data_IF_428942955915
#
_entry.id   IF_428942955915
#
_cell.length_a   1.000
_cell.length_b   1.000
_cell.length_c   1.000
_cell.angle_alpha   90.00
_cell.angle_beta   90.00
_cell.angle_gamma   90.00
#
_symmetry.space_group_name_H-M   'P 1'
#
loop_
_entity.id
_entity.type
_entity.pdbx_description
1 polymer ?
#
# COMPACT_ATOMS: atom_id res chain seq x y z
N UNK A 1 -14.77 -2.98 53.56
CA UNK A 1 -15.85 -3.95 53.43
C UNK A 1 -15.37 -5.23 53.89
N UNK A 2 -14.04 -5.71 53.37
CA UNK A 2 -13.28 -6.71 53.83
C UNK A 2 -12.99 -6.14 55.72
N UNK A 3 -12.17 -4.95 56.06
CA UNK A 3 -11.73 -4.82 56.90
C UNK A 3 -12.77 -3.82 58.37
N UNK A 4 -14.51 -3.91 57.55
CA UNK A 4 -15.32 -3.85 59.12
C UNK A 4 -15.74 -4.74 58.99
N UNK A 5 -15.85 -6.34 58.35
CA UNK A 5 -16.69 -7.15 58.97
C UNK A 5 -15.47 -7.71 59.89
N UNK A 6 -14.44 -7.73 59.90
CA UNK A 6 -13.27 -8.19 61.00
C UNK A 6 -13.52 -7.92 62.42
N UNK A 7 -14.19 -6.64 62.28
CA UNK A 7 -14.27 -5.91 63.50
C UNK A 7 -15.78 -6.32 63.72
N UNK A 8 -16.94 -7.46 63.25
CA UNK A 8 -18.29 -7.42 63.35
C UNK A 8 -18.32 -8.65 64.50
N UNK A 9 -17.35 -9.25 64.89
CA UNK A 9 -17.21 -10.68 66.42
C UNK A 9 -17.58 -9.95 67.13
N UNK A 10 -17.70 -8.76 67.41
CA UNK A 10 -17.87 -7.66 68.72
C UNK A 10 -19.39 -7.03 68.43
N UNK A 11 -20.02 -6.62 67.57
CA UNK A 11 -21.18 -6.39 67.14
C UNK A 11 -22.52 -7.02 67.66
N UNK A 12 -23.41 -6.13 67.99
CA UNK A 12 -24.65 -6.80 68.83
C UNK A 12 -25.84 -6.80 67.30
N UNK A 13 -26.42 -7.65 67.07
CA UNK A 13 -27.09 -8.22 65.95
C UNK A 13 -27.74 -6.88 65.93
N UNK A 14 -28.47 -5.94 66.59
CA UNK A 14 -28.95 -4.20 65.77
C UNK A 14 -28.06 -3.67 65.54
N UNK A 15 -27.16 -3.64 65.71
CA UNK A 15 -26.03 -2.85 65.37
C UNK A 15 -25.94 -3.06 63.29
N UNK A 16 -25.38 -4.88 63.70
CA UNK A 16 -25.25 -4.88 62.54
C UNK A 16 -25.99 -4.97 61.39
N UNK A 17 -27.38 -4.88 61.68
CA UNK A 17 -28.28 -5.09 60.90
C UNK A 17 -28.45 -3.37 60.75
N UNK A 18 -28.13 -2.73 60.95
CA UNK A 18 -28.43 -1.28 61.16
C UNK A 18 -27.27 -0.35 60.35
N UNK A 19 -25.64 -1.30 59.92
CA UNK A 19 -24.51 -0.69 59.11
C UNK A 19 -24.67 -1.58 57.96
N UNK A 20 -25.45 -2.97 57.87
CA UNK A 20 -25.78 -3.48 56.74
C UNK A 20 -26.87 -2.30 56.00
N UNK A 21 -28.07 -1.83 56.36
CA UNK A 21 -28.86 -1.22 56.04
C UNK A 21 -28.75 0.13 55.54
N UNK A 22 -27.55 0.59 56.50
CA UNK A 22 -26.98 1.64 55.37
C UNK A 22 -26.05 1.39 54.44
N UNK A 23 -25.35 0.31 54.43
CA UNK A 23 -24.26 0.05 53.08
C UNK A 23 -25.29 -0.04 52.10
N UNK A 24 -26.43 -0.84 52.58
CA UNK A 24 -27.58 -1.30 51.10
C UNK A 24 -27.89 -0.09 50.82
N UNK A 25 -28.33 0.81 51.51
CA UNK A 25 -28.53 2.29 51.08
C UNK A 25 -27.39 3.02 50.03
N UNK A 26 -26.54 3.27 50.85
CA UNK A 26 -25.02 3.53 49.79
C UNK A 26 -24.67 2.95 48.89
N UNK A 27 -24.73 1.37 48.49
CA UNK A 27 -24.75 0.78 47.27
C UNK A 27 -26.14 0.91 45.97
N UNK A 28 -27.02 1.32 46.75
CA UNK A 28 -28.42 1.46 45.98
C UNK A 28 -28.06 2.64 45.39
N UNK A 29 -28.00 3.82 45.65
CA UNK A 29 -27.38 5.19 45.31
C UNK A 29 -26.23 5.25 44.54
N UNK A 30 -25.05 4.37 44.78
CA UNK A 30 -24.39 4.48 43.76
C UNK A 30 -24.25 3.65 42.36
N UNK A 31 -25.34 2.35 42.72
CA UNK A 31 -25.92 1.71 41.81
C UNK A 31 -26.92 2.59 40.61
N UNK A 32 -27.54 3.83 41.53
CA UNK A 32 -28.45 4.35 40.57
C UNK A 32 -27.71 5.75 39.73
N UNK A 33 -26.60 6.19 40.34
CA UNK A 33 -26.08 7.17 39.61
C UNK A 33 -25.22 6.42 38.26
N UNK A 34 -24.85 5.38 39.22
CA UNK A 34 -23.98 4.75 37.31
C UNK A 34 -25.34 4.51 36.59
N UNK A 35 -26.50 3.88 36.63
CA UNK A 35 -27.45 3.95 35.90
C UNK A 35 -27.23 5.27 35.15
N UNK A 36 -27.79 6.14 35.91
CA UNK A 36 -28.14 7.67 35.06
C UNK A 36 -26.97 7.88 34.41
N UNK A 37 -25.43 7.89 34.45
CA UNK A 37 -24.15 7.71 34.04
C UNK A 37 -24.22 7.01 32.48
N UNK A 38 -24.84 5.74 32.91
CA UNK A 38 -24.79 4.82 31.41
C UNK A 38 -26.27 5.56 30.47
N UNK A 39 -27.25 5.68 31.03
CA UNK A 39 -27.89 6.57 30.61
C UNK A 39 -27.58 8.18 29.71
N UNK A 40 -26.85 8.90 30.66
CA UNK A 40 -26.24 9.55 29.83
C UNK A 40 -25.23 9.73 28.63
N UNK A 41 -24.94 8.83 28.50
CA UNK A 41 -23.69 7.73 27.26
C UNK A 41 -24.18 7.62 26.62
N UNK A 42 -25.67 6.57 26.56
CA UNK A 42 -26.36 6.73 25.16
C UNK A 42 -27.13 7.51 24.79
N UNK A 43 -27.36 8.29 25.65
CA UNK A 43 -27.88 9.65 25.28
C UNK A 43 -27.01 10.79 24.04
N UNK A 44 -25.77 10.46 25.01
CA UNK A 44 -24.87 11.18 23.56
C UNK A 44 -24.60 10.44 22.57
N UNK A 45 -25.11 9.34 22.41
CA UNK A 45 -24.91 8.36 21.53
C UNK A 45 -25.63 8.01 20.60
N UNK A 46 -27.11 8.74 21.07
CA UNK A 46 -28.13 9.10 20.10
C UNK A 46 -27.80 10.35 19.58
N UNK A 47 -27.05 11.46 20.15
CA UNK A 47 -26.71 12.19 18.97
C UNK A 47 -25.91 12.32 18.27
N UNK A 48 -25.64 10.98 18.43
CA UNK A 48 -24.00 10.41 17.37
C UNK A 48 -25.20 9.53 16.67
N UNK A 49 -26.49 9.65 16.15
CA UNK A 49 -26.93 8.98 15.02
C UNK A 49 -26.60 9.74 14.15
N UNK A 50 -25.23 8.81 13.23
CA UNK A 50 -24.59 9.33 12.10
C UNK A 50 -25.61 9.03 11.31
N UNK A 51 -26.28 10.13 10.74
CA UNK A 51 -27.27 10.24 9.81
C UNK A 51 -26.46 9.44 8.48
N UNK A 52 -26.26 8.80 8.09
CA UNK A 52 -25.78 7.86 6.92
C UNK A 52 -26.83 8.75 5.76
N UNK A 53 -26.83 9.79 5.43
CA UNK A 53 -27.67 10.35 4.02
C UNK A 53 -27.19 9.89 2.91
N UNK A 54 -27.88 8.51 2.74
CA UNK A 54 -28.16 7.61 1.20
C UNK A 54 -28.79 8.67 0.63
N UNK A 55 -28.22 9.79 -0.38
CA UNK A 55 -28.76 10.00 -1.29
C UNK A 55 -28.43 9.60 -2.22
N UNK A 56 -29.56 9.31 -2.67
CA UNK A 56 -29.77 9.44 -4.37
C UNK A 56 -29.55 10.85 -5.20
N UNK A 57 -28.96 10.35 -6.48
CA UNK A 57 -28.82 11.33 -7.52
C UNK A 57 -29.82 12.45 -8.03
N UNK A 58 -31.03 12.08 -7.28
CA UNK A 58 -32.00 13.00 -8.19
C UNK A 58 -32.67 14.33 -6.93
N UNK A 59 -31.49 14.19 -5.80
CA UNK A 59 -31.94 15.68 -4.99
C UNK A 59 -33.46 15.41 -3.92
N UNK A 60 -34.19 14.44 -3.76
CA UNK A 60 -35.20 13.92 -3.10
C UNK A 60 -34.66 12.86 -1.65
N UNK A 61 -34.40 13.76 -0.39
CA UNK A 61 -34.53 12.95 0.49
C UNK A 61 -35.63 12.65 1.27
N UNK A 62 -35.43 10.76 0.86
CA UNK A 62 -36.73 10.03 1.52
C UNK A 62 -36.31 9.63 3.03
N UNK A 63 -37.21 9.96 3.87
CA UNK A 63 -37.48 9.37 5.17
C UNK A 63 -37.35 8.20 5.09
N UNK A 64 -36.53 7.55 6.55
CA UNK A 64 -36.57 6.16 6.91
C UNK A 64 -37.72 5.27 6.66
N UNK A 65 -38.57 6.15 6.60
CA UNK A 65 -40.08 5.84 7.27
C UNK A 65 -40.39 5.33 5.34
N UNK A 66 -40.44 6.35 4.09
CA UNK A 66 -40.68 6.25 2.89
C UNK A 66 -39.81 5.26 2.57
N UNK A 67 -38.62 4.44 3.02
CA UNK A 67 -38.17 3.46 2.17
C UNK A 67 -39.03 1.78 2.40
N UNK A 68 -39.56 1.98 3.55
CA UNK A 68 -39.77 0.99 4.29
C UNK A 68 -41.38 0.59 3.19
N UNK A 69 -41.51 1.61 2.55
CA UNK A 69 -42.84 1.42 1.85
C UNK A 69 -42.80 0.62 0.48
N UNK A 70 -41.53 0.38 0.02
CA UNK A 70 -40.53 -0.31 -0.91
C UNK A 70 -41.65 -1.76 -1.63
N UNK A 71 -42.77 -2.09 -1.23
CA UNK A 71 -43.08 -3.17 -1.49
C UNK A 71 -42.34 -4.18 -2.86
N UNK A 72 -41.73 -5.31 -2.72
CA UNK A 72 -41.24 -6.28 -3.36
C UNK A 72 -42.60 -6.92 -4.52
N UNK A 73 -41.89 -6.92 -5.78
CA UNK A 73 -43.09 -7.00 -6.88
C UNK A 73 -43.83 -8.74 -6.51
N UNK A 74 -44.88 -9.15 -6.40
CA UNK A 74 -45.43 -10.29 -6.48
C UNK A 74 -45.51 -11.00 -7.00
N UNK A 75 -45.70 -10.80 -8.28
CA UNK A 75 -45.28 -11.61 -9.40
C UNK A 75 -44.20 -11.17 -10.34
N UNK A 76 -43.40 -12.30 -11.30
CA UNK A 76 -42.74 -12.42 -12.36
C UNK A 76 -42.67 -11.13 -13.39
N UNK A 77 -44.11 -11.07 -13.79
CA UNK A 77 -44.65 -9.93 -14.91
C UNK A 77 -44.63 -8.48 -14.07
N UNK A 78 -45.04 -8.82 -12.90
CA UNK A 78 -44.59 -7.40 -12.31
C UNK A 78 -43.75 -6.40 -11.82
N UNK A 79 -42.58 -8.23 -11.94
CA UNK A 79 -41.18 -7.63 -11.86
C UNK A 79 -40.62 -7.13 -13.19
N UNK A 80 -40.87 -7.68 -14.16
CA UNK A 80 -40.84 -7.44 -15.53
C UNK A 80 -41.30 -6.07 -16.16
N UNK A 81 -42.41 -5.92 -15.68
CA UNK A 81 -43.10 -4.58 -16.30
C UNK A 81 -42.38 -3.18 -15.47
N UNK A 82 -41.51 -3.70 -14.27
CA UNK A 82 -41.31 -2.22 -13.25
C UNK A 82 -39.61 -2.33 -13.63
N UNK A 83 -39.25 -3.33 -14.33
CA UNK A 83 -37.58 -3.49 -14.69
C UNK A 83 -37.57 -2.17 -16.20
N UNK A 84 -38.81 -2.84 -16.93
CA UNK A 84 -39.07 -1.94 -18.09
C UNK A 84 -39.53 -0.62 -18.04
N UNK A 85 -40.39 -0.19 -17.47
CA UNK A 85 -40.68 1.53 -16.61
C UNK A 85 -39.13 1.41 -15.91
N UNK A 86 -37.96 1.04 -15.50
CA UNK A 86 -37.29 1.39 -15.43
C UNK A 86 -36.00 1.55 -16.38
N UNK A 87 -35.64 0.97 -17.20
CA UNK A 87 -35.32 1.11 -18.32
C UNK A 87 -35.85 2.17 -19.16
N UNK A 88 -36.60 2.44 -19.51
CA UNK A 88 -37.70 3.43 -19.76
C UNK A 88 -37.66 5.10 -19.11
N UNK A 89 -37.02 4.70 -18.17
CA UNK A 89 -37.68 5.82 -17.47
C UNK A 89 -35.56 6.24 -17.56
N UNK A 90 -34.65 5.15 -17.10
CA UNK A 90 -33.21 5.61 -17.45
C UNK A 90 -32.74 5.84 -19.05
N UNK A 91 -33.91 5.53 -20.01
CA UNK A 91 -33.61 5.82 -21.33
C UNK A 91 -33.81 7.32 -21.82
N UNK A 92 -35.15 7.67 -21.05
CA UNK A 92 -35.88 9.18 -21.55
C UNK A 92 -34.76 10.42 -20.65
N UNK A 93 -34.15 9.58 -19.13
CA UNK A 93 -33.49 10.51 -18.88
C UNK A 93 -32.01 10.85 -19.15
N UNK A 94 -31.80 9.97 -19.88
CA UNK A 94 -30.14 10.13 -21.20
C UNK A 94 -30.54 10.11 -22.40
N UNK A 95 -30.84 11.13 -22.28
CA UNK A 95 -31.32 11.70 -24.22
C UNK A 95 -30.31 11.61 -24.81
N UNK A 96 -30.48 11.67 -26.47
CA UNK A 96 -29.78 11.00 -27.46
C UNK A 96 -28.58 11.04 -27.55
N UNK A 97 -27.32 12.11 -26.83
CA UNK A 97 -25.93 11.94 -26.96
C UNK A 97 -25.78 11.18 -25.79
N UNK A 98 -25.79 10.47 -25.07
CA UNK A 98 -25.99 9.60 -24.32
C UNK A 98 -25.26 8.63 -24.76
N UNK A 99 -26.36 7.72 -25.61
CA UNK A 99 -25.73 6.91 -26.31
C UNK A 99 -24.43 6.59 -27.47
N UNK A 100 -24.92 8.06 -28.26
CA UNK A 100 -23.17 8.39 -28.99
C UNK A 100 -22.18 8.45 -27.89
N UNK A 101 -21.91 9.13 -26.65
CA UNK A 101 -20.99 8.67 -25.78
C UNK A 101 -20.65 7.73 -24.99
N UNK A 102 -21.64 6.84 -25.43
CA UNK A 102 -21.51 5.17 -24.47
C UNK A 102 -20.54 4.45 -25.66
N UNK A 103 -21.17 5.13 -27.18
CA UNK A 103 -20.15 4.34 -28.15
C UNK A 103 -19.02 4.71 -28.30
N UNK A 104 -18.88 6.00 -28.19
CA UNK A 104 -17.88 6.79 -28.32
C UNK A 104 -16.58 6.03 -27.07
N UNK A 105 -17.08 5.68 -25.78
CA UNK A 105 -16.57 5.36 -24.71
C UNK A 105 -16.35 3.54 -25.28
N UNK A 106 -16.91 2.78 -25.41
CA UNK A 106 -16.61 1.51 -25.77
C UNK A 106 -15.41 1.67 -26.96
N UNK A 107 -15.81 2.59 -28.28
CA UNK A 107 -14.93 2.20 -29.03
C UNK A 107 -13.33 2.85 -28.54
N UNK A 108 -12.91 3.85 -27.61
CA UNK A 108 -12.01 3.90 -27.05
C UNK A 108 -11.64 3.11 -26.23
N UNK A 109 -12.45 2.02 -25.06
CA UNK A 109 -11.83 0.97 -24.34
C UNK A 109 -11.36 -0.53 -25.44
N UNK A 110 -12.06 -0.45 -26.42
CA UNK A 110 -11.89 -1.36 -27.66
C UNK A 110 -10.53 -1.13 -27.57
N UNK A 111 -10.20 0.14 -28.43
CA UNK A 111 -8.73 0.52 -28.69
C UNK A 111 -7.14 0.45 -27.97
N UNK A 112 -7.79 0.88 -26.51
CA UNK A 112 -6.94 0.30 -25.51
C UNK A 112 -6.39 -1.16 -25.26
N UNK A 113 -7.63 -1.77 -25.21
CA UNK A 113 -7.59 -2.78 -24.97
C UNK A 113 -6.69 -3.48 -26.10
N UNK A 114 -6.98 -3.44 -27.61
CA UNK A 114 -6.16 -3.54 -29.02
C UNK A 114 -4.54 -3.22 -28.87
N UNK A 115 -4.09 -2.36 -28.10
CA UNK A 115 -2.81 -1.14 -28.01
C UNK A 115 -2.40 -2.34 -27.01
N UNK A 116 -3.36 -2.60 -25.18
CA UNK A 116 -2.47 -3.55 -24.57
C UNK A 116 -1.96 -4.89 -25.00
N UNK A 117 -2.88 -5.28 -25.86
CA UNK A 117 -2.37 -7.23 -26.19
C UNK A 117 -1.56 -6.91 -27.03
N UNK A 118 -1.28 -5.65 -28.09
CA UNK A 118 -0.21 -5.64 -28.78
C UNK A 118 1.05 -5.53 -28.28
N UNK A 119 1.13 -4.46 -27.20
CA UNK A 119 2.26 -4.59 -26.47
C UNK A 119 2.59 -5.54 -25.37
N UNK A 120 1.82 -6.60 -24.77
CA UNK A 120 1.43 -7.30 -24.24
C UNK A 120 2.74 -8.88 -25.24
N UNK A 121 2.14 -8.68 -26.38
CA UNK A 121 2.73 -9.58 -27.86
C UNK A 121 3.88 -8.89 -28.18
N UNK A 122 4.29 -7.91 -28.16
CA UNK A 122 5.75 -7.52 -28.14
C UNK A 122 6.73 -7.77 -27.00
N UNK A 123 6.11 -7.59 -25.92
CA UNK A 123 6.92 -8.02 -24.69
C UNK A 123 7.32 -9.00 -24.07
N UNK A 124 6.53 -9.80 -24.97
CA UNK A 124 6.69 -11.51 -24.75
C UNK A 124 7.48 -11.96 -26.07
N UNK A 125 7.56 -11.25 -27.38
CA UNK A 125 9.05 -11.69 -28.53
C UNK A 125 10.03 -11.21 -27.59
N UNK A 126 10.08 -9.78 -27.03
CA UNK A 126 11.64 -9.23 -25.91
C UNK A 126 11.33 -10.33 -25.18
N UNK A 127 11.15 -11.16 -24.79
CA UNK A 127 11.25 -12.33 -23.72
C UNK A 127 11.90 -13.53 -24.14
N UNK A 128 11.52 -13.99 -25.24
CA UNK A 128 12.04 -14.63 -25.99
C UNK A 128 13.47 -14.70 -26.69
N UNK A 129 13.49 -13.63 -27.06
CA UNK A 129 14.71 -13.05 -27.72
C UNK A 129 15.77 -13.05 -27.25
N UNK A 130 15.83 -12.51 -25.35
CA UNK A 130 16.35 -12.40 -24.06
C UNK A 130 17.19 -13.91 -23.88
N UNK A 131 15.57 -14.66 -24.12
CA UNK A 131 16.17 -16.00 -23.78
C UNK A 131 17.32 -17.24 -24.71
N UNK A 132 16.94 -16.95 -26.05
CA UNK A 132 17.55 -17.43 -26.98
C UNK A 132 19.21 -16.84 -26.88
N UNK A 133 19.02 -15.14 -26.79
CA UNK A 133 20.45 -14.87 -26.63
C UNK A 133 21.75 -15.74 -25.20
N UNK A 134 20.51 -15.11 -24.42
CA UNK A 134 21.28 -16.11 -23.21
C UNK A 134 21.57 -17.61 -23.39
N UNK A 135 20.94 -18.22 -24.19
CA UNK A 135 21.00 -19.75 -24.20
C UNK A 135 22.39 -19.88 -25.09
N UNK A 136 22.43 -18.84 -26.43
CA UNK A 136 23.31 -19.06 -27.08
C UNK A 136 25.25 -18.10 -26.29
N UNK A 137 24.85 -17.54 -25.30
CA UNK A 137 25.59 -17.15 -24.35
C UNK A 137 26.23 -18.44 -23.68
N UNK A 138 25.17 -18.84 -23.17
CA UNK A 138 25.59 -19.90 -22.10
C UNK A 138 26.44 -20.80 -23.08
N UNK A 139 25.85 -21.41 -24.25
CA UNK A 139 26.65 -22.62 -25.32
C UNK A 139 27.98 -21.53 -25.78
N UNK A 140 28.24 -20.42 -26.10
CA UNK A 140 29.54 -20.26 -26.38
C UNK A 140 30.43 -20.42 -25.14
N UNK A 141 30.06 -19.92 -23.50
CA UNK A 141 30.60 -20.09 -22.42
C UNK A 141 30.82 -21.64 -21.79
N UNK A 142 30.24 -22.19 -22.27
CA UNK A 142 30.53 -23.68 -22.12
C UNK A 142 31.43 -24.10 -23.26
N UNK A 143 31.47 -24.03 -24.73
CA UNK A 143 32.60 -24.09 -25.68
C UNK A 143 33.72 -23.27 -25.15
N UNK A 144 34.10 -22.23 -24.43
CA UNK A 144 35.12 -21.96 -24.00
C UNK A 144 35.78 -22.50 -22.79
N UNK A 145 34.89 -22.68 -21.85
CA UNK A 145 35.10 -23.76 -20.39
C UNK A 145 35.44 -24.62 -20.96
N UNK A 146 35.69 -25.75 -22.37
CA UNK A 146 35.24 -27.16 -22.33
C UNK A 146 36.93 -27.36 -23.19
N UNK A 147 37.19 -25.69 -24.28
CA UNK A 147 38.25 -25.21 -24.57
C UNK A 147 39.42 -24.92 -23.44
N UNK A 148 39.15 -24.11 -22.95
CA UNK A 148 39.95 -24.21 -21.74
C UNK A 148 40.26 -25.52 -20.83
N UNK A 149 40.09 -26.10 -20.38
CA UNK A 149 39.56 -27.60 -19.43
C UNK A 149 40.61 -28.32 -20.75
N UNK A 150 40.62 -28.65 -21.72
CA UNK A 150 40.94 -29.44 -22.45
C UNK A 150 42.45 -28.75 -22.25
N UNK A 151 43.11 -27.86 -21.80
CA UNK A 151 44.78 -26.60 -21.95
C UNK A 151 45.08 -26.49 -20.75
N UNK A 152 44.97 -27.46 -19.26
CA UNK A 152 45.75 -27.44 -18.61
C UNK A 152 45.97 -28.19 -17.07
N UNK A 153 46.76 -29.27 -17.53
CA UNK A 153 47.48 -29.56 -16.16
C UNK A 153 48.14 -28.84 -15.71
N UNK A 154 48.26 -27.51 -14.55
CA UNK A 154 49.53 -27.14 -13.77
C UNK A 154 48.63 -25.75 -12.23
N UNK A 155 48.65 -26.41 -11.46
CA UNK A 155 48.36 -25.42 -10.44
C UNK A 155 49.75 -24.30 -10.39
N UNK A 156 49.11 -23.32 -10.20
CA UNK A 156 49.78 -22.72 -8.50
C UNK A 156 48.91 -21.87 -7.84
N UNK A 157 49.12 -22.18 -6.23
CA UNK A 157 48.73 -21.37 -5.55
C UNK A 157 49.15 -19.75 -5.66
N UNK A 158 48.46 -18.87 -4.76
CA UNK A 158 48.71 -17.36 -4.37
C UNK A 158 47.76 -16.28 -3.82
N UNK A 159 47.71 -16.66 -2.68
CA UNK A 159 47.22 -15.18 -1.73
C UNK A 159 46.04 -13.89 -2.46
N UNK A 160 45.02 -14.01 -1.63
CA UNK A 160 44.40 -12.71 -0.64
C UNK A 160 45.37 -11.55 -1.38
N UNK A 161 44.33 -10.73 -1.60
CA UNK A 161 44.44 -8.87 -1.87
C UNK A 161 43.03 -8.43 -1.61
N UNK A 162 42.76 -8.07 -0.78
CA UNK A 162 41.59 -6.92 -0.08
C UNK A 162 41.38 -5.65 -0.37
N UNK A 163 40.85 -5.37 -1.42
CA UNK A 163 40.35 -3.48 -1.58
C UNK A 163 39.05 -2.95 -1.09
N UNK A 164 38.92 -2.55 0.06
CA UNK A 164 38.16 -1.48 -0.59
C UNK A 164 38.15 -0.37 0.77
N UNK A 165 38.28 0.96 -0.01
CA UNK A 165 37.02 1.47 -0.25
C UNK A 165 37.49 2.80 0.80
N UNK A 166 38.17 3.87 0.39
CA UNK A 166 37.86 5.14 1.04
C UNK A 166 36.49 5.98 1.05
N UNK A 167 35.36 6.42 2.18
CA UNK A 167 34.20 6.36 2.50
C UNK A 167 34.88 8.33 2.27
N UNK A 168 34.26 8.90 1.44
CA UNK A 168 34.40 10.49 1.51
C UNK A 168 33.15 11.30 1.96
N UNK A 169 32.79 11.53 2.54
CA UNK A 169 31.53 12.95 2.99
C UNK A 169 30.22 12.28 3.00
N UNK A 170 29.01 12.50 3.62
CA UNK A 170 27.72 13.88 3.39
C UNK A 170 27.61 14.04 4.81
N UNK A 171 27.33 15.47 5.31
CA UNK A 171 26.51 15.62 5.75
C UNK A 171 26.44 15.63 7.00
N UNK A 172 26.77 16.09 8.24
CA UNK A 172 25.89 16.52 9.63
C UNK A 172 24.35 16.62 9.77
N UNK A 173 24.15 16.00 10.64
CA UNK A 173 22.81 15.39 10.79
C UNK A 173 22.47 16.63 11.72
N UNK A 174 21.14 17.38 11.50
CA UNK A 174 21.24 18.27 12.33
C UNK A 174 20.62 18.60 13.64
N UNK A 175 21.36 18.51 15.02
CA UNK A 175 21.31 18.49 15.96
C UNK A 175 19.05 18.79 16.56
N UNK A 176 19.09 18.22 17.22
CA UNK A 176 17.98 18.13 17.78
C UNK A 176 17.59 19.92 18.34
N UNK A 177 16.46 20.44 17.78
CA UNK A 177 16.34 22.01 18.11
C UNK A 177 15.98 22.77 16.91
N UNK A 178 16.65 22.88 15.93
CA UNK A 178 16.90 23.63 14.49
C UNK A 178 15.34 23.40 13.70
N UNK A 179 15.11 24.80 13.99
CA UNK A 179 13.71 25.47 13.29
C UNK A 179 14.14 26.35 12.41
N UNK A 180 14.03 25.38 10.51
CA UNK A 180 14.53 26.05 9.57
C UNK A 180 12.75 26.27 9.46
N UNK A 181 13.00 28.02 8.73
CA UNK A 181 11.56 28.87 8.84
C UNK A 181 10.75 28.08 7.46
N UNK A 182 10.57 27.18 6.92
CA UNK A 182 10.03 26.87 5.61
C UNK A 182 9.45 25.57 5.91
N UNK A 183 9.96 24.33 6.79
CA UNK A 183 9.01 22.87 7.26
C UNK A 183 8.67 22.77 8.40
N UNK A 184 7.25 23.44 9.18
CA UNK A 184 7.07 22.98 10.66
C UNK A 184 6.80 21.83 10.39
N UNK A 185 7.95 20.54 10.70
CA UNK A 185 8.16 19.33 11.09
C UNK A 185 7.48 19.24 12.21
N UNK A 186 6.07 18.74 12.70
CA UNK A 186 5.55 18.80 14.06
C UNK A 186 5.70 17.15 14.28
N UNK A 187 7.30 17.27 15.00
CA UNK A 187 6.80 15.67 15.82
C UNK A 187 5.93 15.40 16.85
N UNK A 188 4.70 15.04 16.43
CA UNK A 188 4.28 14.61 16.83
C UNK A 188 4.88 13.61 18.13
N UNK A 189 5.37 14.00 19.38
CA UNK A 189 5.71 13.02 20.33
C UNK A 189 4.66 11.68 20.91
N UNK A 190 3.74 11.67 20.44
CA UNK A 190 2.91 10.55 21.16
C UNK A 190 2.86 9.64 19.93
N UNK A 191 3.15 9.17 18.67
CA UNK A 191 3.31 8.04 17.85
C UNK A 191 3.55 7.32 17.88
N UNK A 192 4.32 6.86 18.86
CA UNK A 192 5.23 5.58 19.43
C UNK A 192 4.71 4.24 19.72
N UNK A 193 3.28 4.11 20.89
CA UNK A 193 2.50 3.50 21.34
C UNK A 193 1.46 2.55 20.33
N UNK A 194 1.63 2.84 19.11
CA UNK A 194 0.69 1.90 18.56
C UNK A 194 1.76 0.81 18.15
N UNK A 195 1.03 -0.33 18.92
CA UNK A 195 1.76 -1.58 18.40
C UNK A 195 1.99 -1.74 17.60
N UNK A 196 3.38 -1.93 17.20
CA UNK A 196 4.33 -2.34 16.51
C UNK A 196 3.81 -3.22 15.54
N UNK A 197 2.68 -3.13 14.33
CA UNK A 197 2.19 -3.67 13.97
C UNK A 197 3.36 -5.21 12.93
N UNK A 198 3.63 -6.55 13.68
CA UNK A 198 4.25 -6.89 13.27
C UNK A 198 4.56 -7.26 12.05
N UNK A 199 5.97 -6.71 11.84
CA UNK A 199 6.47 -7.16 10.45
C UNK A 199 6.42 -8.70 9.97
N UNK A 200 5.85 -8.78 8.80
CA UNK A 200 5.68 -10.15 8.18
C UNK A 200 7.19 -11.23 8.48
N UNK A 201 8.22 -10.07 8.09
CA UNK A 201 9.54 -10.93 7.66
C UNK A 201 9.94 -11.24 9.73
N UNK A 202 9.57 -10.55 10.66
CA UNK A 202 9.81 -10.60 12.13
C UNK A 202 8.95 -11.98 12.36
N UNK A 203 7.77 -12.10 12.44
CA UNK A 203 6.93 -13.42 12.39
C UNK A 203 7.19 -14.36 12.02
N UNK A 204 7.92 -13.88 10.69
CA UNK A 204 8.54 -15.63 10.22
C UNK A 204 10.24 -16.35 10.27
N UNK A 205 10.91 -14.97 11.13
CA UNK A 205 11.86 -15.45 11.89
C UNK A 205 11.17 -15.74 13.38
N UNK A 206 10.58 -15.63 14.18
CA UNK A 206 9.88 -16.08 15.40
C UNK A 206 9.73 -17.37 15.65
N UNK A 207 8.92 -17.88 14.04
CA UNK A 207 8.30 -18.89 13.42
C UNK A 207 9.53 -20.11 13.40
N UNK A 208 10.48 -19.93 12.63
CA UNK A 208 11.54 -20.63 12.24
C UNK A 208 12.49 -20.45 13.25
N UNK A 209 12.63 -19.65 14.38
CA UNK A 209 13.47 -20.20 15.66
C UNK A 209 13.24 -20.46 16.41
N UNK A 210 11.53 -20.90 16.79
CA UNK A 210 11.02 -21.77 17.31
C UNK A 210 10.90 -23.41 16.54
N UNK A 211 10.83 -22.85 15.63
CA UNK A 211 11.21 -24.74 14.65
C UNK A 211 12.59 -25.22 14.88
N UNK A 212 13.49 -23.89 14.64
CA UNK A 212 14.53 -24.75 14.75
C UNK A 212 15.26 -25.07 16.38
N UNK A 213 14.55 -24.44 17.36
CA UNK A 213 14.56 -24.84 18.46
C UNK A 213 14.34 -26.16 19.33
N UNK A 214 13.55 -26.35 18.51
CA UNK A 214 12.49 -27.67 18.74
C UNK A 214 13.33 -29.02 18.03
N UNK A 215 13.58 -28.51 16.74
CA UNK A 215 14.43 -29.43 15.61
C UNK A 215 15.90 -29.78 16.53
N UNK A 216 16.75 -28.79 17.10
CA UNK A 216 17.91 -29.15 17.76
C UNK A 216 17.60 -29.75 18.88
N UNK A 217 16.54 -29.61 19.29
CA UNK A 217 16.07 -30.21 21.16
C UNK A 217 15.79 -32.04 20.41
N UNK A 218 15.05 -32.38 19.44
CA UNK A 218 15.08 -33.75 19.02
C UNK A 218 16.01 -33.93 18.72
N UNK A 219 16.94 -33.52 17.86
CA UNK A 219 18.47 -34.43 17.45
C UNK A 219 19.46 -34.52 18.50
N UNK A 220 19.08 -33.76 19.47
CA UNK A 220 19.85 -33.90 20.77
C UNK A 220 19.33 -34.91 21.42
N UNK A 221 18.44 -35.84 20.98
CA UNK A 221 17.79 -36.42 22.55
C UNK A 221 16.35 -36.33 23.06
N UNK A 222 16.70 -35.26 23.08
CA UNK A 222 15.79 -34.63 24.45
C UNK A 222 14.02 -34.58 23.77
N UNK A 223 13.84 -35.37 23.60
CA UNK A 223 12.00 -35.59 22.98
C UNK A 223 11.34 -34.86 23.71
N UNK A 224 11.07 -35.30 24.87
CA UNK A 224 10.11 -34.27 26.17
C UNK A 224 10.57 -33.13 26.30
N UNK A 225 11.65 -32.66 26.05
CA UNK A 225 11.38 -31.38 26.32
C UNK A 225 11.42 -30.54 25.23
N UNK A 226 11.18 -31.11 23.77
CA UNK A 226 11.24 -30.60 22.65
C UNK A 226 9.13 -30.91 22.77
N UNK A 227 8.53 -31.92 23.02
CA UNK A 227 7.40 -32.11 23.33
C UNK A 227 6.77 -31.07 24.39
N UNK A 228 6.89 -30.80 25.34
CA UNK A 228 6.77 -30.01 26.44
C UNK A 228 7.09 -28.25 25.90
N UNK A 229 7.94 -27.67 24.78
CA UNK A 229 7.89 -26.51 24.44
C UNK A 229 6.96 -26.61 23.19
N UNK A 230 6.83 -27.57 23.03
CA UNK A 230 5.75 -27.58 21.91
C UNK A 230 4.30 -26.85 22.11
N UNK A 231 3.61 -28.12 23.14
CA UNK A 231 2.60 -28.11 24.04
C UNK A 231 2.57 -26.40 24.86
N UNK A 232 3.52 -25.89 25.09
CA UNK A 232 3.56 -25.02 25.71
C UNK A 232 3.34 -23.40 24.74
N UNK A 233 4.19 -23.79 23.71
CA UNK A 233 3.79 -23.07 22.15
C UNK A 233 2.29 -22.79 21.86
N UNK A 234 1.92 -23.81 21.28
CA UNK A 234 0.25 -24.61 21.09
C UNK A 234 -1.00 -23.89 22.49
N UNK A 235 -0.37 -23.96 23.66
CA UNK A 235 -1.60 -23.78 24.75
C UNK A 235 -1.32 -21.63 25.18
N UNK A 236 0.04 -21.34 24.46
CA UNK A 236 0.33 -20.10 24.83
C UNK A 236 -0.83 -19.32 23.33
N UNK A 237 -0.70 -20.26 22.20
CA UNK A 237 -1.49 -19.26 21.03
C UNK A 237 -2.96 -19.76 21.20
N UNK A 238 -3.15 -20.78 22.02
CA UNK A 238 -4.88 -21.03 22.37
C UNK A 238 -5.27 -19.96 23.37
N UNK A 239 -4.44 -19.71 24.55
CA UNK A 239 -4.67 -18.50 25.26
C UNK A 239 -4.79 -16.84 24.58
N UNK A 240 -3.85 -16.96 24.15
CA UNK A 240 -3.89 -15.39 23.02
C UNK A 240 -4.96 -15.12 22.19
N UNK A 241 -5.36 -16.71 21.66
CA UNK A 241 -6.57 -16.20 20.74
C UNK A 241 -7.83 -16.18 21.19
N UNK A 242 -8.12 -16.65 22.70
CA UNK A 242 -9.17 -16.81 23.84
C UNK A 242 -9.17 -15.10 24.17
N UNK A 243 -8.09 -14.59 24.47
CA UNK A 243 -7.76 -13.39 24.90
C UNK A 243 -8.08 -12.03 23.49
N UNK A 244 -8.26 -12.57 22.49
CA UNK A 244 -8.79 -11.66 21.22
C UNK A 244 -7.55 -11.16 20.63
N UNK A 245 -6.19 -12.17 20.76
CA UNK A 245 -4.84 -11.62 20.38
C UNK A 245 -5.05 -12.54 18.95
N UNK A 246 -4.76 -11.38 17.77
CA UNK A 246 -4.77 -11.79 16.14
C UNK A 246 -3.36 -13.05 16.05
N UNK A 247 -3.23 -14.27 16.53
CA UNK A 247 -2.29 -14.91 16.25
C UNK A 247 -1.87 -15.05 14.89
N UNK A 248 -0.78 -15.16 14.51
CA UNK A 248 -0.33 -15.45 13.16
C UNK A 248 1.02 -15.85 12.90
N UNK A 249 0.67 -17.27 13.22
CA UNK A 249 1.58 -18.46 12.91
C UNK A 249 2.20 -19.16 11.43
N UNK A 250 0.66 -19.16 10.66
CA UNK A 250 0.93 -19.89 8.98
C UNK A 250 1.89 -19.64 8.38
N UNK A 251 2.92 -20.15 8.24
CA UNK A 251 4.27 -20.13 7.16
C UNK A 251 4.37 -19.57 6.07
N UNK A 252 3.29 -20.26 5.64
CA UNK A 252 2.44 -19.96 4.20
C UNK A 252 2.07 -18.68 3.86
N UNK A 253 1.24 -18.41 4.83
CA UNK A 253 0.06 -16.66 4.64
C UNK A 253 1.18 -16.02 4.80
N UNK A 254 1.73 -16.04 5.57
CA UNK A 254 2.98 -14.69 6.11
C UNK A 254 4.37 -14.95 4.95
N UNK A 255 4.72 -16.13 4.21
CA UNK A 255 5.56 -15.72 2.97
C UNK A 255 5.01 -15.28 1.99
N UNK A 256 3.24 -15.41 1.83
CA UNK A 256 2.46 -14.82 0.84
C UNK A 256 2.33 -13.39 0.96
N UNK A 257 2.26 -12.84 2.29
CA UNK A 257 1.88 -11.69 2.89
C UNK A 257 3.71 -10.98 2.30
N UNK A 258 4.97 -11.28 2.26
CA UNK A 258 5.84 -10.64 2.53
C UNK A 258 6.08 -10.56 0.44
N UNK A 259 5.84 -11.64 0.23
CA UNK A 259 5.95 -11.10 -1.36
C UNK A 259 4.73 -10.33 -1.77
N UNK A 260 3.65 -10.18 -1.16
CA UNK A 260 2.66 -8.72 -1.63
C UNK A 260 3.57 -7.59 -1.61
N UNK A 261 3.80 -7.58 -0.02
CA UNK A 261 4.53 -6.40 -0.04
C UNK A 261 5.80 -5.80 -0.90
N UNK A 262 6.33 -6.99 -0.90
CA UNK A 262 7.68 -6.94 -1.79
C UNK A 262 6.96 -6.64 -3.66
N UNK A 263 6.03 -6.91 -4.08
CA UNK A 263 5.31 -6.78 -5.07
C UNK A 263 4.82 -5.27 -5.29
N UNK A 264 4.44 -5.18 -4.12
CA UNK A 264 3.94 -3.53 -3.78
C UNK A 264 5.33 -2.26 -4.12
N UNK A 265 6.39 -3.05 -3.24
CA UNK A 265 7.37 -2.27 -3.48
C UNK A 265 8.14 -2.04 -4.92
N UNK A 266 7.79 -3.29 -5.53
CA UNK A 266 8.48 -3.05 -6.98
C UNK A 266 7.37 -2.40 -7.65
N UNK A 267 6.30 -2.34 -7.20
CA UNK A 267 5.32 -1.57 -8.21
C UNK A 267 5.12 0.01 -7.87
N UNK A 268 5.71 0.46 -7.09
CA UNK A 268 6.06 1.87 -6.36
C UNK A 268 6.89 2.64 -7.13
N UNK A 269 8.11 1.47 -7.05
CA UNK A 269 9.41 1.84 -7.63
C UNK A 269 9.62 1.71 -9.37
N UNK A 270 8.60 1.32 -9.91
CA UNK A 270 8.29 0.97 -11.03
C UNK A 270 7.83 2.89 -11.55
N UNK A 271 6.69 2.88 -11.27
CA UNK A 271 5.73 3.76 -10.56
C UNK A 271 6.94 5.60 -10.84
N UNK A 272 7.85 5.49 -10.00
CA UNK A 272 8.83 6.17 -9.48
C UNK A 272 10.11 6.52 -10.69
N UNK A 273 10.38 5.13 -11.42
CA UNK A 273 11.01 4.93 -12.48
C UNK A 273 10.72 5.68 -13.50
N UNK A 274 9.20 5.23 -13.67
CA UNK A 274 8.50 6.24 -14.98
C UNK A 274 8.08 7.70 -14.52
N UNK A 275 8.02 8.34 -13.41
CA UNK A 275 8.13 9.53 -13.00
C UNK A 275 9.24 10.25 -13.49
N UNK A 276 10.38 9.90 -13.17
CA UNK A 276 11.81 10.20 -13.05
C UNK A 276 12.10 11.15 -14.86
N UNK A 277 12.02 9.62 -15.21
CA UNK A 277 12.19 9.67 -16.98
C UNK A 277 11.18 10.33 -17.38
N UNK A 278 9.94 10.20 -17.13
CA UNK A 278 8.84 11.67 -17.76
C UNK A 278 9.34 13.05 -17.48
N UNK A 279 9.33 12.81 -16.40
CA UNK A 279 10.24 14.68 -16.11
C UNK A 279 11.48 14.81 -16.57
N UNK A 280 12.58 14.10 -17.03
CA UNK A 280 13.54 14.45 -17.57
C UNK A 280 13.55 14.22 -18.81
N UNK A 281 12.37 13.71 -19.69
CA UNK A 281 11.91 13.73 -21.09
C UNK A 281 11.57 14.59 -21.56
N UNK A 282 10.72 15.44 -20.53
CA UNK A 282 9.65 16.59 -20.46
C UNK A 282 11.35 17.61 -20.43
N UNK A 283 12.00 17.60 -19.35
CA UNK A 283 13.20 19.51 -19.64
C UNK A 283 13.94 19.08 -20.74
N UNK A 284 14.34 17.75 -21.36
CA UNK A 284 15.25 17.41 -22.67
C UNK A 284 14.68 18.02 -24.17
N UNK A 285 13.24 17.89 -24.04
CA UNK A 285 12.64 18.20 -24.60
C UNK A 285 12.32 19.86 -24.83
N UNK A 286 12.09 20.38 -23.65
CA UNK A 286 11.78 21.72 -23.45
C UNK A 286 13.73 22.16 -23.99
N UNK A 287 14.46 21.97 -23.19
CA UNK A 287 16.25 22.13 -23.84
C UNK A 287 16.33 21.94 -25.42
N UNK A 288 15.70 21.09 -26.20
CA UNK A 288 15.76 20.48 -27.23
C UNK A 288 15.55 21.98 -28.23
N UNK A 289 14.00 22.45 -28.00
CA UNK A 289 13.20 23.25 -28.61
C UNK A 289 13.60 24.30 -28.33
N UNK A 290 14.47 25.06 -27.29
CA UNK A 290 14.66 26.24 -26.82
C UNK A 290 16.34 26.32 -27.97
N UNK A 291 16.87 25.18 -27.66
CA UNK A 291 18.42 24.89 -29.04
C UNK A 291 17.87 25.19 -30.34
N UNK A 292 16.71 24.88 -30.40
CA UNK A 292 16.31 24.53 -32.59
C UNK A 292 15.99 26.18 -32.72
N UNK A 293 15.16 26.99 -31.83
CA UNK A 293 14.90 28.02 -31.97
C UNK A 293 15.90 28.91 -31.41
N UNK A 294 16.90 29.01 -30.76
CA UNK A 294 18.15 29.51 -30.96
C UNK A 294 19.12 29.43 -32.19
N UNK A 295 18.86 28.23 -33.06
CA UNK A 295 20.07 27.81 -33.89
C UNK A 295 18.64 28.76 -35.09
N UNK A 296 17.42 28.65 -35.24
CA UNK A 296 16.91 29.32 -36.41
C UNK A 296 17.16 30.23 -36.19
N UNK A 297 17.34 31.32 -34.95
CA UNK A 297 17.45 32.72 -34.67
C UNK A 297 18.61 32.98 -35.09
N UNK A 298 19.60 32.49 -34.92
CA UNK A 298 21.37 32.34 -35.58
C UNK A 298 21.03 32.21 -37.36
N UNK A 299 21.00 31.79 -37.59
CA UNK A 299 20.46 31.13 -39.14
C UNK A 299 19.55 32.81 -39.60
N UNK A 300 18.37 32.46 -39.32
CA UNK A 300 17.92 34.04 -39.66
C UNK A 300 18.58 35.27 -39.64
N UNK A 301 19.19 35.31 -39.19
CA UNK A 301 19.90 36.49 -38.63
C UNK A 301 21.20 36.62 -39.43
N UNK A 302 21.88 35.48 -39.86
CA UNK A 302 23.17 34.98 -40.78
C UNK A 302 22.19 35.82 -42.39
N UNK A 303 21.05 34.88 -42.90
CA UNK A 303 20.37 35.15 -44.01
C UNK A 303 19.69 36.52 -44.30
N UNK A 304 19.61 37.27 -43.00
CA UNK A 304 18.93 38.53 -42.96
C UNK A 304 20.18 39.59 -43.24
N UNK A 305 21.33 39.21 -42.87
CA UNK A 305 23.05 39.90 -43.45
C UNK A 305 23.43 39.87 -44.73
N UNK A 306 22.98 38.44 -44.97
CA UNK A 306 23.42 38.30 -46.77
C UNK A 306 22.52 39.16 -47.60
N UNK A 307 21.11 39.42 -47.10
CA UNK A 307 20.21 39.45 -47.99
C UNK A 307 20.63 41.46 -48.23
N UNK A 308 20.96 41.77 -46.79
CA UNK A 308 21.27 43.36 -47.34
C UNK A 308 22.38 43.52 -47.64
N UNK A 309 23.49 42.63 -47.83
CA UNK A 309 24.68 42.61 -48.44
C UNK A 309 24.41 43.00 -49.69
N UNK A 310 23.46 41.65 -50.50
CA UNK A 310 22.86 41.47 -51.83
C UNK A 310 22.51 42.74 -52.28
N UNK A 311 21.50 43.70 -51.63
CA UNK A 311 20.82 44.53 -52.20
C UNK A 311 21.54 45.95 -52.03
N UNK A 312 23.10 45.74 -51.15
CA UNK A 312 23.48 46.87 -51.27
C UNK A 312 24.86 46.74 -52.39
N UNK A 313 24.81 45.53 -52.93
CA UNK A 313 25.72 45.15 -54.30
C UNK A 313 27.13 44.71 -54.04
N UNK A 314 27.28 44.48 -52.49
CA UNK A 314 28.82 44.10 -52.03
C UNK A 314 28.71 42.27 -51.94
N UNK A 315 28.03 41.76 -52.57
CA UNK A 315 28.21 39.86 -52.52
C UNK A 315 26.84 39.73 -53.66
N UNK A 316 27.96 38.71 -54.60
CA UNK A 316 26.81 38.43 -55.87
C UNK A 316 26.04 36.89 -55.25
N UNK A 317 25.03 36.90 -55.04
CA UNK A 317 23.41 35.80 -55.08
C UNK A 317 24.05 34.69 -56.05
N UNK A 318 24.96 33.77 -55.03
CA UNK A 318 24.95 32.43 -55.46
C UNK A 318 26.43 31.52 -54.77
N UNK A 319 27.05 32.23 -54.44
CA UNK A 319 28.57 32.50 -53.99
C UNK A 319 28.46 31.43 -52.63
N UNK A 320 27.89 31.57 -51.67
CA UNK A 320 28.16 31.19 -50.41
C UNK A 320 26.72 29.92 -50.15
N UNK A 321 26.55 29.04 -51.00
CA UNK A 321 25.72 27.79 -50.71
C UNK A 321 26.35 26.27 -50.89
N UNK A 322 27.43 26.27 -49.88
CA UNK A 322 27.91 25.22 -50.01
C UNK A 322 28.27 24.88 -48.20
#
# INVERSE_FOLDING_TARGET
MIDQIKSSATMDDAELRRTIAQEYKYLTNVFDQIKQFRQSETGQEKQIERHVKVTNRTGQIKTATELKDVQRAKTLEELHQRLDMYKASKAVKKGPRYEVNLKKKIKKKAKVAKAKEERKKLARALTKEKKIERKREEEEERRLFEAANSKNEKKPNVKDMKVESKDLSVGEVPKVGSIVFNKIDIVDETENDRPSKQRPKVALDKLEKTQRLISKLKEKGNVDKAAAIQKKVLWSNVMDKAEGVKVKDDKERIKKSIKRVEERKKKSEKKWKERIEHTQSKIEAKQKKRKDNLKSRKTDNIKKKIKKSIKKGRTLPGVNDK
#
